data_IF_168862740031
#
_entry.id   IF_168862740031
#
_cell.length_a   1.000
_cell.length_b   1.000
_cell.length_c   1.000
_cell.angle_alpha   90.00
_cell.angle_beta   90.00
_cell.angle_gamma   90.00
#
_symmetry.space_group_name_H-M   'P 1'
#
loop_
_entity.id
_entity.type
_entity.pdbx_description
1 polymer ?
#
# COMPACT_ATOMS: atom_id res chain seq x y z
N UNK A 1 -17.57 -5.65 14.47
CA UNK A 1 -16.21 -5.25 13.97
C UNK A 1 -15.91 -6.35 12.56
N UNK A 2 -15.35 -7.46 13.44
CA UNK A 2 -14.88 -8.73 12.37
C UNK A 2 -15.42 -8.62 10.84
N UNK A 3 -17.03 -8.88 10.83
CA UNK A 3 -17.62 -8.81 9.63
C UNK A 3 -17.17 -7.43 8.73
N UNK A 4 -17.45 -6.18 9.61
CA UNK A 4 -16.86 -5.08 8.92
C UNK A 4 -15.40 -4.71 8.16
N UNK A 5 -14.53 -5.38 8.81
CA UNK A 5 -13.15 -5.46 8.88
C UNK A 5 -12.73 -6.54 7.71
N UNK A 6 -13.40 -7.22 7.55
CA UNK A 6 -13.49 -8.52 6.12
C UNK A 6 -14.28 -7.65 4.67
N UNK A 7 -15.45 -6.70 5.26
CA UNK A 7 -16.26 -6.34 4.27
C UNK A 7 -15.30 -5.08 3.82
N UNK A 8 -14.55 -4.19 4.63
CA UNK A 8 -13.84 -2.97 4.30
C UNK A 8 -12.38 -3.83 3.39
N UNK A 9 -11.95 -4.92 4.03
CA UNK A 9 -10.76 -5.31 3.14
C UNK A 9 -11.21 -5.98 1.71
N UNK A 10 -12.30 -6.25 1.60
CA UNK A 10 -12.82 -6.48 0.62
C UNK A 10 -12.99 -5.72 -0.49
N UNK A 11 -13.76 -4.62 -0.07
CA UNK A 11 -13.45 -2.96 -0.63
C UNK A 11 -12.27 -2.35 -1.17
N UNK A 12 -11.38 -2.80 -0.37
CA UNK A 12 -9.94 -2.38 -0.24
C UNK A 12 -8.87 -3.36 -1.67
N UNK A 13 -9.66 -4.70 -1.57
CA UNK A 13 -9.12 -5.07 -2.99
C UNK A 13 -9.89 -4.76 -4.21
N UNK A 14 -11.38 -4.07 -4.36
CA UNK A 14 -12.13 -3.67 -5.53
C UNK A 14 -11.12 -2.20 -5.94
N UNK A 15 -10.81 -1.94 -4.38
CA UNK A 15 -10.04 -0.15 -5.45
C UNK A 15 -8.74 -0.75 -5.49
N UNK A 16 -8.18 -1.48 -5.15
CA UNK A 16 -6.65 -1.85 -6.32
C UNK A 16 -6.98 -2.45 -7.45
N UNK A 17 -8.31 -3.68 -7.46
CA UNK A 17 -8.63 -3.33 -8.70
C UNK A 17 -8.75 -2.66 -9.76
N UNK A 18 -9.44 -0.89 -9.51
CA UNK A 18 -9.65 -0.07 -10.14
C UNK A 18 -8.65 0.62 -10.44
N UNK A 19 -7.45 0.98 -9.25
CA UNK A 19 -6.47 1.58 -9.60
C UNK A 19 -5.18 0.63 -10.44
N UNK A 20 -5.74 -0.82 -10.40
CA UNK A 20 -4.33 -1.20 -11.28
C UNK A 20 -5.01 -1.46 -12.84
N UNK A 21 -6.76 -1.55 -13.12
CA UNK A 21 -6.99 -1.78 -14.01
C UNK A 21 -7.43 -0.04 -14.79
N UNK A 22 -6.94 1.44 -14.34
CA UNK A 22 -7.30 2.92 -14.92
C UNK A 22 -5.42 2.32 -15.01
N UNK A 23 -4.90 3.05 -16.37
CA UNK A 23 -4.09 3.91 -16.83
C UNK A 23 -2.72 3.73 -16.13
N UNK A 24 -2.56 4.67 -14.77
CA UNK A 24 -1.26 5.57 -14.68
C UNK A 24 -0.18 4.91 -14.93
N UNK A 25 0.61 3.59 -14.53
CA UNK A 25 1.05 3.10 -14.28
C UNK A 25 1.93 2.58 -15.92
N UNK A 26 0.78 1.76 -16.91
CA UNK A 26 1.11 1.71 -18.19
C UNK A 26 1.25 2.96 -18.86
N UNK A 27 0.73 4.14 -18.78
CA UNK A 27 0.85 5.42 -19.48
C UNK A 27 1.88 5.92 -18.89
N UNK A 28 2.51 6.04 -17.01
CA UNK A 28 4.08 6.48 -16.74
C UNK A 28 5.32 5.47 -17.77
N UNK A 29 4.79 3.99 -17.57
CA UNK A 29 6.00 3.05 -18.36
C UNK A 29 5.95 3.67 -20.11
N UNK A 30 4.91 4.63 -20.65
CA UNK A 30 4.74 4.55 -21.87
C UNK A 30 5.63 5.99 -22.06
N UNK A 31 5.46 6.85 -21.42
CA UNK A 31 5.78 8.29 -21.07
C UNK A 31 7.18 8.23 -20.33
N UNK A 32 7.65 7.50 -19.83
CA UNK A 32 8.78 7.18 -19.18
C UNK A 32 10.37 6.81 -20.33
N UNK A 33 9.83 6.23 -21.18
CA UNK A 33 10.26 6.08 -22.36
C UNK A 33 10.47 7.07 -23.40
N UNK A 34 9.83 7.96 -23.77
CA UNK A 34 10.23 9.19 -23.69
C UNK A 34 11.15 9.95 -23.49
N UNK A 35 11.59 10.00 -22.25
CA UNK A 35 12.65 10.52 -21.69
C UNK A 35 12.25 11.71 -20.54
N UNK A 36 10.98 12.18 -20.47
CA UNK A 36 10.57 13.37 -19.90
C UNK A 36 10.26 13.47 -18.35
N UNK A 37 9.91 12.59 -17.71
CA UNK A 37 9.59 12.41 -16.61
C UNK A 37 10.12 11.59 -15.79
N UNK A 38 10.41 12.63 -14.13
CA UNK A 38 11.31 11.87 -13.39
C UNK A 38 10.46 10.85 -12.11
N UNK A 39 10.79 9.89 -12.25
CA UNK A 39 10.54 9.05 -11.24
C UNK A 39 9.80 9.79 -10.31
N UNK A 40 10.56 10.48 -9.52
CA UNK A 40 10.03 11.15 -7.67
C UNK A 40 8.50 11.95 -8.31
N UNK A 41 8.71 12.53 -9.45
CA UNK A 41 7.47 13.86 -9.95
C UNK A 41 6.35 13.03 -9.93
N UNK A 42 6.57 11.68 -10.53
CA UNK A 42 5.23 10.82 -10.89
C UNK A 42 5.05 10.17 -9.32
N UNK A 43 6.07 9.50 -8.34
CA UNK A 43 5.31 9.64 -6.83
C UNK A 43 4.11 10.50 -6.12
N UNK A 44 5.12 12.04 -6.18
CA UNK A 44 4.44 12.74 -5.73
C UNK A 44 3.56 13.44 -6.06
N UNK A 45 3.38 13.51 -7.51
CA UNK A 45 2.28 13.50 -8.11
C UNK A 45 1.05 12.31 -8.20
N UNK A 46 0.99 11.33 -7.92
CA UNK A 46 0.10 10.43 -7.77
C UNK A 46 -0.22 10.82 -6.22
N UNK A 47 0.68 10.79 -5.48
CA UNK A 47 0.49 11.10 -4.16
C UNK A 47 -0.86 11.73 -3.69
N UNK A 48 -0.43 13.19 -4.19
CA UNK A 48 -1.06 14.38 -3.71
C UNK A 48 -2.29 14.43 -4.31
N UNK A 49 -2.46 13.74 -5.60
CA UNK A 49 -3.75 13.50 -6.37
C UNK A 49 -4.84 12.38 -6.01
N UNK A 50 -3.87 11.45 -5.44
CA UNK A 50 -4.61 10.60 -4.36
C UNK A 50 -5.67 10.98 -3.14
N UNK A 51 -4.67 11.45 -2.63
CA UNK A 51 -5.00 12.01 -1.18
C UNK A 51 -6.99 12.36 -1.15
N UNK A 52 -7.48 13.10 -1.96
CA UNK A 52 -8.58 13.38 -2.04
C UNK A 52 -9.61 12.27 -1.92
N UNK A 53 -9.71 11.47 -2.84
CA UNK A 53 -10.23 11.09 -3.33
C UNK A 53 -9.81 9.71 -2.31
N UNK A 54 -8.72 9.09 -1.67
CA UNK A 54 -7.97 8.24 -0.38
C UNK A 54 -9.42 8.71 0.72
N UNK A 55 -9.02 10.33 1.53
CA UNK A 55 -9.54 10.57 2.18
C UNK A 55 -11.12 10.45 2.22
N UNK A 56 -12.13 10.49 0.93
CA UNK A 56 -13.05 10.25 0.69
C UNK A 56 -13.56 8.71 0.83
N UNK A 57 -12.53 7.99 0.04
CA UNK A 57 -13.51 6.73 0.33
C UNK A 57 -12.68 6.10 1.95
N UNK A 58 -12.03 6.85 2.76
CA UNK A 58 -11.94 6.37 4.34
C UNK A 58 -12.78 6.83 4.95
N UNK A 59 -13.54 8.40 4.85
CA UNK A 59 -14.33 8.91 5.35
C UNK A 59 -15.88 8.09 5.27
N UNK A 60 -16.47 8.23 3.98
CA UNK A 60 -17.64 7.81 3.73
C UNK A 60 -18.02 5.93 4.55
N UNK A 61 -17.40 5.01 4.30
CA UNK A 61 -17.24 3.99 4.66
C UNK A 61 -17.41 3.93 6.33
N UNK A 62 -15.75 4.55 6.50
CA UNK A 62 -15.27 4.80 7.78
C UNK A 62 -16.57 5.42 8.83
N UNK A 63 -17.38 6.53 8.31
CA UNK A 63 -18.32 7.15 9.52
C UNK A 63 -19.61 5.99 9.36
N UNK A 64 -19.62 5.64 8.38
CA UNK A 64 -20.72 4.32 8.32
C UNK A 64 -20.45 3.33 9.32
N UNK A 65 -19.36 2.75 9.29
CA UNK A 65 -18.77 2.05 10.09
C UNK A 65 -18.64 1.90 11.55
N UNK A 66 -18.13 3.45 11.91
CA UNK A 66 -18.18 4.00 13.31
C UNK A 66 -19.40 4.22 13.74
N UNK A 67 -20.47 5.25 13.51
CA UNK A 67 -21.89 4.71 13.55
C UNK A 67 -22.90 3.91 13.84
N UNK A 68 -22.83 2.48 13.06
CA UNK A 68 -23.63 1.57 13.34
C UNK A 68 -23.43 0.61 14.30
N UNK A 69 -22.31 0.49 14.66
CA UNK A 69 -21.78 -0.46 16.15
C UNK A 69 -22.08 0.49 17.15
N UNK A 70 -22.06 1.33 17.01
CA UNK A 70 -21.95 2.64 18.25
C UNK A 70 -20.93 2.59 19.12
N UNK A 71 -19.49 3.26 18.25
CA UNK A 71 -18.65 3.09 18.91
C UNK A 71 -18.55 4.26 19.94
N UNK A 72 -17.13 4.06 20.40
CA UNK A 72 -16.72 5.70 21.72
C UNK A 72 -17.65 6.70 21.20
N UNK A 73 -18.51 7.70 22.01
CA UNK A 73 -19.01 9.03 21.70
C UNK A 73 -18.39 9.96 22.16
N UNK A 74 -17.36 10.37 20.81
CA UNK A 74 -16.59 11.35 21.19
C UNK A 74 -16.19 11.98 19.51
N UNK A 75 -16.11 13.14 19.56
CA UNK A 75 -15.74 13.75 17.86
C UNK A 75 -14.16 13.72 18.17
N UNK A 76 -13.26 13.57 18.73
CA UNK A 76 -12.05 13.14 18.73
C UNK A 76 -11.48 11.55 18.67
N UNK A 77 -12.64 10.26 18.66
CA UNK A 77 -12.08 8.96 19.05
C UNK A 77 -12.75 9.18 17.27
N UNK A 78 -13.68 9.53 16.89
CA UNK A 78 -13.47 9.26 15.52
C UNK A 78 -12.67 9.99 14.31
N UNK A 79 -13.05 11.70 14.60
CA UNK A 79 -11.13 11.66 13.93
C UNK A 79 -10.00 11.23 13.85
N UNK A 80 -9.49 10.29 15.11
CA UNK A 80 -8.87 9.57 15.14
C UNK A 80 -8.79 8.40 14.54
N UNK A 81 -10.25 7.59 14.32
CA UNK A 81 -10.41 6.58 13.68
C UNK A 81 -10.10 6.77 12.14
N UNK A 82 -10.98 8.19 11.91
CA UNK A 82 -10.56 8.29 10.14
C UNK A 82 -9.26 8.48 9.71
N UNK A 83 -8.86 9.17 10.72
CA UNK A 83 -7.24 8.93 10.75
C UNK A 83 -6.14 7.82 10.04
N UNK A 84 -6.47 6.79 10.85
CA UNK A 84 -5.81 5.91 11.26
C UNK A 84 -6.52 4.65 9.57
N UNK A 85 -7.70 5.06 9.31
CA UNK A 85 -7.92 4.55 8.37
C UNK A 85 -7.59 5.03 6.70
N UNK A 86 -7.22 6.23 6.85
CA UNK A 86 -6.65 7.43 5.83
C UNK A 86 -5.28 6.92 5.97
N UNK A 87 -4.64 6.00 6.98
CA UNK A 87 -3.20 5.87 6.88
C UNK A 87 -2.86 4.10 6.35
N UNK A 88 -4.11 3.71 6.81
CA UNK A 88 -3.68 2.46 6.02
C UNK A 88 -4.47 2.68 4.72
N UNK A 89 -5.11 3.28 4.15
CA UNK A 89 -5.44 3.30 2.74
C UNK A 89 -4.26 3.91 2.01
N UNK A 90 -4.14 5.06 2.45
CA UNK A 90 -2.16 5.47 1.55
C UNK A 90 -0.99 3.99 1.77
N UNK A 91 -0.95 3.74 2.82
CA UNK A 91 -0.07 2.33 2.83
C UNK A 91 -0.08 1.20 1.70
N UNK A 92 -1.95 0.64 1.82
CA UNK A 92 -2.44 -0.07 0.89
C UNK A 92 -1.96 0.31 -0.73
N UNK A 93 -2.14 1.69 -0.73
CA UNK A 93 -1.66 2.59 -2.14
C UNK A 93 -0.58 1.95 -2.55
N UNK A 94 -0.05 2.22 -1.79
CA UNK A 94 1.89 2.03 -1.74
C UNK A 94 2.45 0.97 -1.99
N UNK A 95 1.82 -0.14 -1.29
CA UNK A 95 2.31 -1.38 -1.57
C UNK A 95 1.53 -1.93 -3.20
N UNK A 96 0.53 -1.60 -3.36
CA UNK A 96 -0.09 -2.26 -4.29
C UNK A 96 0.97 -1.60 -5.90
N UNK A 97 0.80 -0.15 -5.37
CA UNK A 97 2.05 0.28 -6.46
C UNK A 97 3.04 -0.38 -6.28
N UNK A 98 3.71 -0.61 -5.54
CA UNK A 98 4.78 -1.54 -5.63
C UNK A 98 5.03 -3.09 -6.32
N UNK A 99 3.94 -3.63 -6.10
CA UNK A 99 3.56 -4.56 -6.77
C UNK A 99 3.66 -4.67 -7.98
N UNK A 100 2.78 -3.50 -8.71
CA UNK A 100 2.55 -3.31 -10.02
C UNK A 100 4.04 -2.94 -10.47
N UNK A 101 4.85 -2.67 -10.13
CA UNK A 101 5.92 -1.60 -10.88
C UNK A 101 7.43 -3.17 -10.91
N UNK A 102 7.10 -4.33 -10.42
CA UNK A 102 7.90 -5.06 -10.28
C UNK A 102 7.07 -6.76 -11.31
N UNK A 103 5.56 -6.85 -11.45
CA UNK A 103 4.98 -7.64 -11.77
C UNK A 103 4.95 -7.16 -13.59
N UNK A 104 5.01 -7.79 -14.10
CA UNK A 104 4.74 -7.54 -15.69
C UNK A 104 3.02 -7.42 -16.16
N UNK A 105 2.61 -8.54 -15.46
CA UNK A 105 1.55 -9.25 -15.72
C UNK A 105 0.27 -8.66 -15.02
N UNK A 106 -0.83 -8.03 -15.17
CA UNK A 106 -2.22 -7.72 -14.62
C UNK A 106 -2.67 -8.20 -13.52
N UNK A 107 -2.70 -9.75 -13.85
CA UNK A 107 -3.79 -10.65 -13.33
C UNK A 107 -2.38 -11.44 -12.08
N UNK A 108 -1.14 -11.37 -12.16
CA UNK A 108 -0.51 -11.86 -11.52
C UNK A 108 0.17 -10.81 -10.11
N UNK A 109 -0.21 -9.35 -10.74
CA UNK A 109 0.21 -7.89 -9.86
C UNK A 109 -1.03 -8.34 -8.66
N UNK A 110 -2.57 -8.30 -9.42
CA UNK A 110 -3.33 -8.56 -8.43
C UNK A 110 -3.74 -9.64 -7.61
N UNK A 111 -3.18 -11.26 -7.78
CA UNK A 111 -3.16 -12.00 -7.09
C UNK A 111 -1.61 -12.15 -6.36
N UNK A 112 -1.03 -11.25 -6.45
CA UNK A 112 0.20 -11.52 -5.46
C UNK A 112 0.21 -9.91 -4.52
N UNK A 113 -0.52 -9.03 -5.08
CA UNK A 113 -0.41 -8.05 -4.26
C UNK A 113 -1.86 -8.32 -3.02
N UNK A 114 -2.75 -9.15 -3.09
CA UNK A 114 -3.83 -9.95 -2.73
C UNK A 114 -3.23 -10.90 -1.52
N UNK A 115 -2.38 -11.89 -1.88
CA UNK A 115 -1.45 -12.75 -1.27
C UNK A 115 -0.61 -12.08 0.12
N UNK A 116 0.26 -10.77 -0.78
CA UNK A 116 0.85 -9.77 0.36
C UNK A 116 0.26 -9.67 1.56
N UNK A 117 -1.38 -9.33 0.70
CA UNK A 117 -2.37 -8.24 1.94
C UNK A 117 -2.74 -9.78 2.88
N UNK A 118 -3.14 -10.57 2.44
CA UNK A 118 -3.75 -11.29 3.27
C UNK A 118 -3.02 -12.00 4.42
N UNK A 119 -1.47 -12.25 3.73
CA UNK A 119 -0.28 -12.84 4.64
C UNK A 119 0.16 -11.61 5.59
N UNK A 120 -0.01 -10.51 5.33
CA UNK A 120 0.43 -9.00 6.36
C UNK A 120 -0.51 -9.01 7.66
N UNK A 121 -2.33 -9.38 7.12
CA UNK A 121 -3.24 -9.41 7.83
C UNK A 121 -3.15 -10.65 8.81
N UNK A 122 -2.50 -11.78 8.02
CA UNK A 122 -2.37 -13.08 8.98
C UNK A 122 -1.48 -12.55 10.47
N UNK A 123 -0.56 -12.07 9.88
CA UNK A 123 0.62 -11.62 10.82
C UNK A 123 0.13 -10.39 12.27
N UNK A 124 -0.89 -9.64 11.59
CA UNK A 124 -0.89 -8.15 12.21
C UNK A 124 -1.93 -8.54 13.84
N UNK A 125 -1.91 -9.44 14.31
CA UNK A 125 -2.00 -9.59 15.47
C UNK A 125 -3.20 -9.93 16.05
N UNK A 126 -4.35 -9.70 14.97
CA UNK A 126 -5.55 -9.89 15.37
C UNK A 126 -6.33 -11.56 15.26
N UNK A 127 -5.64 -11.96 14.58
CA UNK A 127 -6.35 -13.77 14.26
C UNK A 127 -5.41 -14.57 15.48
N UNK A 128 -4.53 -14.39 15.53
CA UNK A 128 -3.39 -15.11 16.60
C UNK A 128 -2.94 -14.12 17.33
N UNK A 129 -3.10 -13.88 18.68
CA UNK A 129 -2.27 -12.81 19.42
C UNK A 129 -0.51 -13.34 19.42
N UNK A 130 -0.05 -11.88 19.65
CA UNK A 130 1.61 -11.96 20.09
C UNK A 130 2.51 -13.33 20.52
N UNK A 131 1.51 -13.66 21.73
CA UNK A 131 1.97 -14.89 22.38
C UNK A 131 1.96 -16.37 22.10
N UNK A 132 1.14 -16.74 21.13
CA UNK A 132 0.52 -18.00 20.56
C UNK A 132 1.47 -18.26 19.05
N UNK A 133 2.17 -16.93 19.04
CA UNK A 133 2.66 -17.29 17.76
C UNK A 133 3.98 -18.02 17.74
N UNK A 134 3.95 -18.98 16.55
CA UNK A 134 5.40 -19.62 16.91
C UNK A 134 6.66 -18.60 16.57
N UNK A 135 8.02 -18.50 17.56
CA UNK A 135 8.85 -17.61 17.81
C UNK A 135 9.71 -17.30 17.06
N UNK A 136 10.20 -18.01 15.69
CA UNK A 136 10.81 -17.57 14.60
C UNK A 136 10.77 -16.68 13.41
N UNK A 137 9.55 -17.06 12.81
CA UNK A 137 9.12 -15.82 11.74
C UNK A 137 8.16 -15.23 11.90
N UNK A 138 7.12 -16.09 12.42
CA UNK A 138 5.83 -14.70 12.80
C UNK A 138 6.18 -13.89 13.97
N UNK A 139 6.99 -14.31 14.96
CA UNK A 139 7.08 -12.97 15.77
C UNK A 139 7.70 -12.18 15.67
N UNK A 140 8.91 -12.33 14.93
CA UNK A 140 10.24 -11.68 14.07
C UNK A 140 10.36 -12.13 13.17
N UNK A 141 10.05 -11.12 11.54
CA UNK A 141 10.03 -10.03 11.38
C UNK A 141 8.66 -9.76 11.17
N UNK A 142 7.41 -10.70 10.97
CA UNK A 142 6.15 -10.54 10.22
C UNK A 142 5.22 -9.66 11.28
N UNK A 143 5.69 -9.81 12.52
CA UNK A 143 4.73 -8.94 13.24
C UNK A 143 5.21 -7.84 13.40
N UNK A 144 6.03 -7.32 12.81
CA UNK A 144 6.98 -5.38 13.18
C UNK A 144 6.78 -5.07 11.50
N UNK A 145 6.89 -5.74 11.05
CA UNK A 145 6.32 -5.24 9.30
C UNK A 145 4.84 -5.02 9.44
N UNK A 146 3.96 -5.90 9.53
CA UNK A 146 2.70 -5.84 9.31
C UNK A 146 2.02 -4.54 10.13
N UNK A 147 1.95 -3.39 9.05
CA UNK A 147 1.17 -2.05 9.67
C UNK A 147 -0.18 -2.32 10.36
N UNK A 148 -1.12 -3.54 9.76
CA UNK A 148 -2.15 -3.86 10.53
C UNK A 148 -2.17 -3.80 11.96
N UNK A 149 -0.90 -4.70 12.78
CA UNK A 149 -0.89 -4.20 13.92
C UNK A 149 -0.62 -2.94 14.69
N UNK A 150 -0.28 -2.20 13.97
CA UNK A 150 -0.72 -0.68 14.75
C UNK A 150 -1.69 0.01 14.87
N UNK A 151 -2.33 -0.62 13.31
CA UNK A 151 -3.77 -0.08 12.82
C UNK A 151 -4.85 -0.74 13.97
N UNK A 152 -4.30 -1.72 14.89
CA UNK A 152 -5.12 -2.58 15.24
C UNK A 152 -5.25 -2.04 17.03
N UNK A 153 -3.92 -1.75 17.23
CA UNK A 153 -3.59 -1.16 18.70
C UNK A 153 -3.69 0.23 18.55
N UNK A 154 -3.86 1.08 17.61
CA UNK A 154 -4.44 1.83 17.42
C UNK A 154 -6.18 2.15 17.90
N UNK A 155 -6.65 1.33 17.16
CA UNK A 155 -8.05 1.61 17.03
C UNK A 155 -8.50 0.76 18.38
N UNK A 156 -7.83 -0.25 19.07
CA UNK A 156 -8.23 -0.68 20.44
C UNK A 156 -8.08 0.06 21.28
N UNK A 157 -7.32 1.11 21.45
CA UNK A 157 -6.67 1.97 22.57
C UNK A 157 -7.99 3.26 22.26
N UNK A 158 -7.90 3.57 21.02
CA UNK A 158 -9.07 5.03 21.11
C UNK A 158 -10.58 4.14 21.21
N UNK A 159 -10.51 2.48 21.07
CA UNK A 159 -12.54 3.23 21.92
C UNK A 159 -12.87 2.35 23.13
N UNK A 160 -11.10 1.88 23.51
CA UNK A 160 -11.98 1.20 25.35
C UNK A 160 -11.00 1.78 25.96
N UNK A 161 -9.64 2.71 25.92
CA UNK A 161 -9.64 3.77 27.09
C UNK A 161 -10.30 4.70 27.74
N UNK A 162 -10.76 4.99 28.83
CA UNK A 162 -12.00 5.60 29.51
C UNK A 162 -13.20 5.01 29.26
N UNK A 163 -13.52 3.68 28.59
CA UNK A 163 -14.84 2.91 28.88
C UNK A 163 -14.72 2.03 29.97
N UNK A 164 -16.02 1.61 30.75
CA UNK A 164 -16.43 0.84 31.82
C UNK A 164 -17.12 -0.22 31.28
N UNK A 165 -16.44 -1.36 31.41
CA UNK A 165 -17.60 -2.41 31.06
C UNK A 165 -18.82 -3.03 32.23
N UNK A 166 -19.65 -2.98 32.35
CA UNK A 166 -20.63 -3.46 33.49
C UNK A 166 -21.06 -4.88 33.48
N UNK A 167 -20.31 -5.67 34.05
CA UNK A 167 -20.53 -7.00 34.07
C UNK A 167 -21.07 -7.89 34.95
N UNK A 168 -22.40 -8.33 34.29
CA UNK A 168 -23.45 -9.42 35.20
C UNK A 168 -23.22 -10.67 34.95
N UNK A 169 -21.61 -11.30 35.20
CA UNK A 169 -21.49 -13.00 35.18
C UNK A 169 -20.58 -12.90 36.24
N UNK A 170 -21.65 -14.09 36.81
CA UNK A 170 -20.80 -14.50 38.25
C UNK A 170 -18.94 -14.66 38.12
N UNK A 171 -18.59 -14.14 38.93
CA UNK A 171 -17.30 -14.57 39.04
C UNK A 171 -15.97 -13.64 38.48
N UNK A 172 -16.80 -12.58 37.90
CA UNK A 172 -16.07 -11.23 37.11
C UNK A 172 -16.44 -10.31 38.21
N UNK A 173 -15.38 -9.18 38.57
CA UNK A 173 -15.92 -7.84 38.94
C UNK A 173 -16.42 -7.25 38.31
N UNK A 174 -17.46 -6.41 39.08
CA UNK A 174 -19.13 -6.12 38.63
C UNK A 174 -18.43 -4.56 37.27
N UNK A 175 -17.10 -4.37 37.38
CA UNK A 175 -16.78 -2.88 36.61
C UNK A 175 -15.63 -3.67 36.06
N UNK A 176 -15.63 -4.02 34.93
CA UNK A 176 -14.49 -4.61 34.09
C UNK A 176 -13.80 -3.20 33.30
N UNK A 177 -12.84 -2.55 33.65
CA UNK A 177 -11.93 -1.63 32.83
C UNK A 177 -11.59 -1.98 31.13
N UNK A 178 -11.82 -1.04 30.26
CA UNK A 178 -11.53 -1.47 29.17
C UNK A 178 -10.02 -1.36 29.01
N UNK A 179 -9.16 -0.52 29.73
CA UNK A 179 -7.59 -0.76 29.95
C UNK A 179 -7.33 -2.29 30.67
N UNK A 180 -8.11 -2.74 31.29
CA UNK A 180 -7.79 -4.32 31.36
C UNK A 180 -8.08 -4.98 30.18
N UNK A 181 -9.01 -5.18 29.60
CA UNK A 181 -9.37 -5.41 28.57
C UNK A 181 -8.27 -5.54 27.09
N UNK A 182 -7.69 -4.51 27.32
CA UNK A 182 -6.15 -4.05 26.44
C UNK A 182 -5.43 -5.15 26.66
N UNK A 183 -4.89 -5.26 28.18
CA UNK A 183 -3.47 -6.09 28.30
C UNK A 183 -4.29 -7.38 28.62
N UNK A 184 -5.61 -7.88 29.20
CA UNK A 184 -5.42 -9.28 29.53
C UNK A 184 -5.88 -9.96 27.87
N UNK A 185 -7.28 -9.67 27.23
CA UNK A 185 -7.93 -10.06 25.97
C UNK A 185 -6.98 -9.76 25.02
N UNK A 186 -6.76 -8.82 24.61
CA UNK A 186 -5.72 -8.28 23.58
C UNK A 186 -4.58 -7.85 23.52
N UNK A 187 -3.64 -8.05 24.81
CA UNK A 187 -2.28 -7.95 24.93
C UNK A 187 -1.56 -6.76 23.87
N UNK A 188 -2.09 -6.03 23.53
CA UNK A 188 -1.85 -4.52 23.90
C UNK A 188 -0.42 -3.67 24.52
N UNK A 189 0.19 -3.10 23.62
CA UNK A 189 1.34 -2.49 24.83
C UNK A 189 0.53 -1.22 25.04
N UNK A 190 0.65 -1.18 26.08
CA UNK A 190 -0.24 -0.06 26.68
C UNK A 190 1.00 1.30 27.02
N UNK A 191 2.03 1.12 27.01
CA UNK A 191 3.66 1.88 27.29
C UNK A 191 3.48 3.03 26.51
N UNK A 192 2.61 2.34 24.92
CA UNK A 192 2.60 3.39 23.66
C UNK A 192 1.54 4.22 23.77
N UNK A 193 1.39 5.82 23.66
CA UNK A 193 0.09 6.33 23.40
C UNK A 193 -0.77 6.03 22.01
N UNK A 194 -2.23 6.05 22.07
CA UNK A 194 -2.79 5.74 20.72
C UNK A 194 -2.17 6.38 19.31
N UNK A 195 -1.41 8.00 19.82
CA UNK A 195 -1.04 8.89 19.28
C UNK A 195 0.67 8.54 18.48
N UNK A 196 1.03 7.82 19.38
CA UNK A 196 2.65 7.56 18.88
C UNK A 196 2.13 6.19 17.54
N UNK A 197 0.77 5.46 18.13
CA UNK A 197 0.61 4.21 16.95
C UNK A 197 0.43 4.68 15.45
N UNK A 198 -0.46 6.13 15.26
CA UNK A 198 -0.51 6.79 14.22
C UNK A 198 0.60 7.29 14.09
N UNK A 199 1.78 7.89 14.85
CA UNK A 199 2.64 8.12 14.46
C UNK A 199 3.70 7.50 13.53
N UNK A 200 3.79 5.96 14.18
CA UNK A 200 4.17 4.94 13.70
C UNK A 200 3.91 4.46 12.34
N UNK A 201 2.33 4.75 11.78
CA UNK A 201 1.77 3.98 10.77
C UNK A 201 2.07 5.38 9.56
N UNK A 202 2.48 6.80 10.22
CA UNK A 202 1.90 7.66 9.21
C UNK A 202 4.26 7.93 8.87
N UNK A 203 4.74 7.03 9.71
CA UNK A 203 5.77 7.19 9.24
C UNK A 203 6.29 5.78 8.27
N UNK A 204 5.23 5.11 8.83
CA UNK A 204 5.59 3.65 7.86
C UNK A 204 4.83 4.15 6.56
N UNK A 205 3.89 4.92 5.88
CA UNK A 205 3.00 5.42 4.89
C UNK A 205 5.13 5.86 3.98
N UNK A 206 5.25 6.88 4.46
CA UNK A 206 6.64 7.61 4.27
C UNK A 206 7.39 6.37 3.41
N UNK A 207 8.00 5.17 4.62
CA UNK A 207 8.84 4.57 4.40
C UNK A 207 8.39 3.51 3.23
N UNK A 208 6.62 3.11 2.80
CA UNK A 208 6.44 2.79 1.63
C UNK A 208 6.79 3.07 0.56
N UNK A 209 6.89 4.68 0.46
CA UNK A 209 6.76 5.57 -0.83
C UNK A 209 8.36 5.39 -0.77
N UNK A 210 9.39 5.65 -0.10
CA UNK A 210 10.87 5.84 -0.17
C UNK A 210 11.11 3.97 -1.03
N UNK A 211 10.55 3.32 -0.06
CA UNK A 211 11.31 1.79 -0.87
C UNK A 211 10.46 1.42 -2.00
N UNK A 212 8.99 2.15 -2.37
CA UNK A 212 8.95 2.07 -4.09
C UNK A 212 10.13 2.91 -5.15
N UNK A 213 10.06 4.27 -4.55
CA UNK A 213 11.06 4.73 -5.39
C UNK A 213 12.32 3.95 -5.46
N UNK A 214 12.58 3.41 -4.44
CA UNK A 214 14.13 2.89 -4.38
C UNK A 214 14.11 1.39 -5.35
N UNK A 215 12.97 1.24 -5.35
CA UNK A 215 12.53 -0.38 -6.50
C UNK A 215 12.33 0.10 -7.70
N UNK A 216 11.19 0.66 -8.00
CA UNK A 216 11.55 1.81 -9.32
C UNK A 216 12.59 1.18 -9.61
N UNK A 217 13.37 2.58 -9.05
CA UNK A 217 15.09 3.07 -9.20
C UNK A 217 16.05 1.90 -9.41
N UNK A 218 15.73 0.79 -8.80
CA UNK A 218 16.51 -0.44 -8.73
C UNK A 218 16.22 -1.63 -10.06
N UNK A 219 14.95 -1.51 -10.29
CA UNK A 219 14.49 -2.23 -11.63
C UNK A 219 15.28 -1.42 -12.88
N UNK A 220 15.43 -0.27 -12.72
CA UNK A 220 15.37 1.38 -13.81
C UNK A 220 17.07 0.54 -13.93
N UNK A 221 17.63 -0.18 -13.15
CA UNK A 221 19.18 -0.08 -12.93
C UNK A 221 19.72 -1.63 -13.63
N UNK A 222 18.32 -2.03 -13.78
CA UNK A 222 18.70 -3.67 -13.99
C UNK A 222 18.64 -3.91 -15.30
N UNK A 223 17.09 -3.08 -16.29
CA UNK A 223 16.61 -3.27 -17.53
C UNK A 223 17.52 -2.30 -18.16
N UNK A 224 18.52 -1.36 -17.94
CA UNK A 224 19.24 -0.43 -18.86
C UNK A 224 20.88 -1.41 -18.58
N UNK A 225 21.18 -1.89 -17.98
CA UNK A 225 21.86 -3.10 -18.09
C UNK A 225 21.93 -4.17 -18.74
N UNK A 226 20.83 -4.95 -18.90
CA UNK A 226 20.36 -5.97 -19.92
C UNK A 226 19.89 -5.41 -21.36
N UNK A 227 19.53 -4.14 -21.13
CA UNK A 227 19.30 -3.29 -22.71
C UNK A 227 20.47 -2.80 -23.03
N UNK A 228 21.63 -2.93 -23.30
CA UNK A 228 22.53 -2.67 -23.85
C UNK A 228 23.25 -3.90 -25.27
N UNK A 229 22.26 -3.72 -26.38
CA UNK A 229 23.19 -4.13 -27.71
C UNK A 229 24.43 -3.31 -27.61
N UNK A 230 25.56 -3.88 -28.53
CA UNK A 230 26.37 -3.70 -28.81
C UNK A 230 26.40 -2.44 -29.91
N UNK A 231 27.50 -1.65 -30.00
CA UNK A 231 27.60 -0.45 -30.92
C UNK A 231 27.55 -0.82 -31.83
N UNK A 232 26.47 0.16 -33.02
CA UNK A 232 27.07 -0.08 -34.40
C UNK A 232 28.29 0.03 -35.09
N UNK A 233 27.83 -1.11 -36.27
CA UNK A 233 29.05 -0.83 -37.44
C UNK A 233 28.76 -2.02 -38.51
N UNK A 234 28.17 -1.48 -39.88
CA UNK A 234 27.66 -1.81 -41.14
C UNK A 234 26.69 -0.84 -41.33
N UNK A 235 27.19 -0.48 -42.75
CA UNK A 235 28.14 -0.13 -43.74
C UNK A 235 27.78 1.19 -44.39
N UNK A 236 28.50 2.20 -44.71
CA UNK A 236 28.35 3.09 -45.41
C UNK A 236 29.63 2.96 -46.41
N UNK A 237 29.70 1.90 -47.34
CA UNK A 237 31.23 1.74 -48.01
C UNK A 237 30.32 2.22 -49.22
N UNK A 238 31.20 3.28 -49.89
CA UNK A 238 31.34 4.42 -50.62
C UNK A 238 30.99 3.38 -52.04
N UNK A 239 30.23 4.08 -53.05
CA UNK A 239 29.97 3.58 -54.24
C UNK A 239 30.70 5.02 -55.02
N UNK A 240 31.96 4.54 -55.66
CA UNK A 240 32.53 5.27 -56.68
C UNK A 240 32.30 5.78 -57.89
N UNK A 241 32.08 6.96 -58.06
CA UNK A 241 32.02 7.62 -59.13
C UNK A 241 32.61 7.29 -60.06
N UNK A 242 31.46 6.39 -61.62
CA UNK A 242 32.48 6.35 -62.46
C UNK A 242 31.35 6.91 -63.63
N UNK A 243 31.65 8.41 -64.67
CA UNK A 243 31.31 9.36 -65.34
C UNK A 243 31.44 9.06 -66.95
N UNK A 244 31.02 9.88 -67.87
CA UNK A 244 29.69 9.36 -68.59
C UNK A 244 29.88 8.67 -70.40
N UNK A 245 29.41 8.91 -71.28
CA UNK A 245 29.05 8.93 -72.51
C UNK A 245 27.82 9.01 -73.14
N UNK A 246 27.40 9.91 -73.60
CA UNK A 246 26.34 10.05 -74.81
C UNK A 246 26.15 8.89 -75.84
N UNK A 247 24.71 8.43 -75.96
CA UNK A 247 24.01 9.12 -76.98
C UNK A 247 22.67 9.23 -77.58
N UNK A 248 22.60 10.02 -77.79
CA UNK A 248 21.21 10.30 -78.87
C UNK A 248 21.00 9.24 -79.93
N UNK A 249 19.66 8.75 -80.44
CA UNK A 249 19.28 8.97 -81.34
C UNK A 249 17.73 7.89 -81.26
N UNK A 250 16.93 9.03 -81.63
CA UNK A 250 15.83 8.65 -82.27
C UNK A 250 15.13 7.30 -83.01
N UNK A 251 14.10 6.80 -83.11
CA UNK A 251 13.49 6.46 -84.36
C UNK A 251 12.27 5.56 -83.48
N UNK A 252 11.09 5.86 -84.30
CA UNK A 252 9.93 5.67 -85.01
C UNK A 252 8.97 4.49 -83.96
#
# INVERSE_FOLDING_TARGET
MIQQCKHFCSKLLTNADVFFSSGPIQVFERERLNGHYGVTAFVFGNTFSSLPYLLLISLVPGAIAYYLPGLHKGYDHFIYFILVLFACMMLVESLMMTVASVVPNFLMGIITGAGIQGFMILGGGFFRLPRDLPQTFWKYPMYYIAFHKYAYQGMFKNEFEGLTFTSNQAGWPQTIHGEQILRDHWQVEMGLSKWVDLAILLGMVVLYRILFLVIIKTTEKITGIVVVPPKKSAQILEIPIAKPLHNDQSVV
#
